data_IF_703211748927
#
_entry.id   IF_703211748927
#
_cell.length_a   1.000
_cell.length_b   1.000
_cell.length_c   1.000
_cell.angle_alpha   90.00
_cell.angle_beta   90.00
_cell.angle_gamma   90.00
#
_symmetry.space_group_name_H-M   'P 1'
#
loop_
_entity.id
_entity.type
_entity.pdbx_description
1 polymer ?
#
# COMPACT_ATOMS: atom_id res chain seq x y z
N UNK A 1 8.83 -10.09 13.51
CA UNK A 1 7.93 -11.53 13.04
C UNK A 1 8.67 -12.55 13.42
N UNK A 2 7.51 -13.51 13.78
CA UNK A 2 7.86 -14.98 14.00
C UNK A 2 7.00 -15.74 13.21
N UNK A 3 7.37 -16.92 12.71
CA UNK A 3 6.50 -18.00 11.31
C UNK A 3 6.16 -19.09 12.31
N UNK A 4 4.91 -19.87 12.23
CA UNK A 4 4.04 -20.69 12.67
C UNK A 4 3.96 -22.20 12.18
N UNK A 5 5.41 -22.41 11.54
CA UNK A 5 5.24 -24.31 11.05
C UNK A 5 5.41 -25.40 11.61
N UNK A 6 4.27 -26.23 10.86
CA UNK A 6 4.42 -27.81 12.04
C UNK A 6 4.36 -27.46 13.38
N UNK A 7 3.31 -26.16 13.95
CA UNK A 7 3.42 -25.98 15.72
C UNK A 7 4.57 -25.59 16.13
N UNK A 8 5.30 -24.87 15.98
CA UNK A 8 6.93 -24.53 15.99
C UNK A 8 6.93 -22.80 15.55
N UNK A 9 7.11 -22.25 16.48
CA UNK A 9 7.59 -20.42 16.35
C UNK A 9 8.91 -20.63 15.97
N UNK A 10 9.67 -20.18 14.81
CA UNK A 10 10.50 -20.03 14.25
C UNK A 10 10.89 -18.73 14.25
N UNK A 11 12.10 -17.83 14.47
CA UNK A 11 12.15 -16.31 14.41
C UNK A 11 13.27 -16.16 13.26
N UNK A 12 13.30 -15.18 12.65
CA UNK A 12 14.71 -14.83 11.67
C UNK A 12 14.19 -16.16 10.32
N UNK A 13 12.71 -16.23 9.99
CA UNK A 13 12.93 -17.33 8.80
C UNK A 13 12.09 -16.62 8.11
N UNK A 14 11.93 -17.28 6.39
CA UNK A 14 10.98 -16.80 5.22
C UNK A 14 10.30 -17.81 4.86
N UNK A 15 9.16 -17.89 4.20
CA UNK A 15 8.44 -18.81 3.66
C UNK A 15 8.54 -18.61 2.10
N UNK A 16 9.35 -19.37 1.26
CA UNK A 16 9.20 -19.34 -0.36
C UNK A 16 8.54 -20.18 -1.02
N UNK A 17 7.46 -19.67 -1.37
CA UNK A 17 6.84 -20.46 -2.57
C UNK A 17 7.33 -20.28 -3.86
N UNK A 18 7.58 -21.26 -4.74
CA UNK A 18 7.23 -21.60 -6.04
C UNK A 18 6.18 -22.32 -6.72
N UNK A 19 5.77 -21.55 -7.61
CA UNK A 19 4.61 -22.08 -8.37
C UNK A 19 5.15 -22.01 -9.88
N UNK A 20 5.18 -23.65 -10.34
CA UNK A 20 5.02 -24.09 -11.69
C UNK A 20 3.88 -24.02 -12.27
N UNK A 21 3.51 -23.52 -13.26
CA UNK A 21 1.90 -23.74 -13.73
C UNK A 21 2.01 -23.37 -15.82
N UNK A 22 1.16 -24.48 -16.05
CA UNK A 22 0.43 -24.27 -17.60
C UNK A 22 -0.73 -23.12 -17.66
N UNK A 23 -0.87 -22.50 -17.08
CA UNK A 23 -2.19 -21.84 -16.89
C UNK A 23 -1.53 -20.53 -17.27
N UNK A 24 -1.77 -19.51 -18.23
CA UNK A 24 -1.68 -18.06 -18.42
C UNK A 24 -1.55 -17.43 -17.21
N UNK A 25 -0.71 -16.38 -16.88
CA UNK A 25 -0.50 -15.39 -15.69
C UNK A 25 -0.10 -14.39 -15.89
N UNK A 26 -0.40 -13.23 -15.09
CA UNK A 26 -0.12 -11.86 -14.73
C UNK A 26 0.58 -11.53 -13.76
N UNK A 27 1.28 -11.29 -13.47
CA UNK A 27 1.75 -10.60 -11.77
C UNK A 27 1.20 -8.78 -12.06
N UNK A 28 0.62 -8.40 -10.75
CA UNK A 28 0.29 -7.06 -11.02
C UNK A 28 0.66 -6.34 -9.65
N UNK A 29 0.08 -4.65 -9.78
CA UNK A 29 0.34 -3.91 -9.09
C UNK A 29 -1.05 -3.14 -8.77
N UNK A 30 -1.38 -2.50 -8.22
CA UNK A 30 -2.29 -1.31 -8.00
C UNK A 30 -2.33 -0.12 -6.93
N UNK A 31 -2.20 1.01 -7.37
CA UNK A 31 -2.10 1.98 -6.24
C UNK A 31 -3.10 3.22 -6.77
N UNK A 32 -3.88 3.62 -5.78
CA UNK A 32 -4.81 4.33 -5.82
C UNK A 32 -4.48 5.93 -5.18
N UNK A 33 -3.63 6.31 -5.36
CA UNK A 33 -3.23 7.82 -5.21
C UNK A 33 -2.98 8.70 -6.58
N UNK A 34 -3.32 10.07 -6.32
CA UNK A 34 -3.05 10.89 -7.45
C UNK A 34 -2.52 11.97 -6.15
N UNK A 35 -0.88 12.44 -6.74
CA UNK A 35 0.04 13.75 -5.94
C UNK A 35 -0.70 14.73 -6.36
N UNK A 36 -0.77 15.41 -5.31
CA UNK A 36 -0.52 16.98 -5.30
C UNK A 36 -0.01 17.99 -5.51
N UNK A 37 0.04 19.27 -5.66
CA UNK A 37 0.79 19.97 -5.57
C UNK A 37 1.72 20.52 -4.30
N UNK A 38 1.01 20.06 -3.16
CA UNK A 38 1.84 20.43 -1.97
C UNK A 38 3.04 19.58 -1.71
N UNK A 39 3.86 19.93 -1.47
CA UNK A 39 5.09 19.01 -0.60
C UNK A 39 5.38 19.38 0.37
N UNK A 40 5.88 18.48 1.71
CA UNK A 40 6.57 18.68 2.45
C UNK A 40 8.13 17.87 2.29
N UNK A 41 9.13 18.65 2.96
CA UNK A 41 10.12 18.88 3.04
C UNK A 41 10.80 18.31 4.25
N UNK A 42 11.52 16.56 4.28
CA UNK A 42 11.99 16.50 5.83
C UNK A 42 13.17 17.28 6.21
N UNK A 43 12.60 18.14 7.38
CA UNK A 43 14.18 19.26 7.95
C UNK A 43 14.80 18.50 8.83
N UNK A 44 13.99 17.46 9.48
CA UNK A 44 14.98 17.15 10.73
C UNK A 44 13.93 15.63 11.16
N UNK A 45 15.05 14.39 11.01
CA UNK A 45 14.96 12.77 11.34
C UNK A 45 15.82 12.27 11.83
N UNK A 46 15.35 11.70 12.79
CA UNK A 46 15.98 9.93 13.01
C UNK A 46 15.77 8.94 11.82
N UNK A 47 16.91 8.57 10.87
CA UNK A 47 16.73 7.96 9.66
C UNK A 47 16.74 6.72 10.23
N UNK A 48 17.62 6.75 11.33
CA UNK A 48 17.90 4.66 11.73
C UNK A 48 16.86 4.13 12.11
N UNK A 49 15.87 4.52 13.38
CA UNK A 49 14.60 4.66 13.93
C UNK A 49 13.28 4.95 12.98
N UNK A 50 13.30 5.87 11.72
CA UNK A 50 12.45 6.13 10.43
C UNK A 50 11.69 7.03 11.40
N UNK A 51 12.33 7.92 12.17
CA UNK A 51 11.19 9.16 12.71
C UNK A 51 11.21 10.16 12.00
N UNK A 52 10.26 10.94 11.64
CA UNK A 52 10.68 12.37 10.69
C UNK A 52 10.24 13.06 11.99
N UNK A 53 11.17 14.13 12.88
CA UNK A 53 11.14 15.37 13.97
C UNK A 53 9.76 16.55 12.74
N UNK A 54 10.43 17.20 11.98
CA UNK A 54 10.13 17.99 11.30
C UNK A 54 9.81 18.13 9.84
N UNK A 55 8.94 18.24 9.28
CA UNK A 55 8.92 18.96 7.86
C UNK A 55 8.39 20.47 8.00
N UNK A 56 9.42 21.06 7.29
CA UNK A 56 9.44 22.14 6.57
C UNK A 56 10.05 23.43 7.56
N UNK A 57 10.54 22.44 8.34
CA UNK A 57 10.93 23.43 10.01
C UNK A 57 9.94 23.84 10.53
N UNK A 58 8.70 23.12 10.69
CA UNK A 58 7.87 22.98 11.41
C UNK A 58 7.80 21.27 12.25
N UNK A 59 7.38 21.14 13.31
CA UNK A 59 7.14 19.76 14.17
C UNK A 59 6.11 18.99 13.12
N UNK A 60 6.46 17.56 12.68
CA UNK A 60 6.27 17.08 11.38
C UNK A 60 4.23 16.82 11.27
N UNK A 61 4.27 16.20 12.79
CA UNK A 61 2.69 15.85 13.03
C UNK A 61 1.84 17.66 12.62
N UNK A 62 2.02 18.55 12.97
CA UNK A 62 1.78 20.03 12.59
C UNK A 62 1.54 20.06 11.56
N UNK A 63 2.84 20.28 10.52
CA UNK A 63 3.01 20.82 9.30
C UNK A 63 1.91 19.52 8.65
N UNK A 64 1.86 18.36 8.97
CA UNK A 64 1.62 17.37 8.16
C UNK A 64 0.00 17.71 8.18
N UNK A 65 -0.78 17.65 9.15
CA UNK A 65 -1.81 17.88 9.63
C UNK A 65 -2.59 19.44 8.75
N UNK A 66 -1.54 20.29 8.93
CA UNK A 66 -1.84 21.59 8.45
C UNK A 66 -2.02 21.30 6.42
N UNK A 67 -1.11 20.77 5.93
CA UNK A 67 -1.32 20.21 4.74
C UNK A 67 -2.32 19.04 4.16
N UNK A 68 -2.89 18.64 5.08
CA UNK A 68 -4.44 17.50 4.41
C UNK A 68 -5.25 18.13 4.99
N UNK A 69 -5.52 19.23 5.74
CA UNK A 69 -6.44 20.46 5.89
C UNK A 69 -7.15 19.00 7.66
N UNK A 70 -6.74 19.00 8.21
CA UNK A 70 -6.97 18.68 9.55
C UNK A 70 -6.30 18.54 11.06
N UNK A 71 -6.66 18.90 11.68
CA UNK A 71 -6.33 18.66 13.01
C UNK A 71 -5.31 17.79 13.30
N UNK A 72 -4.23 18.28 14.12
CA UNK A 72 -3.28 17.05 14.78
C UNK A 72 -4.37 16.18 15.54
N UNK A 73 -4.78 16.29 16.70
CA UNK A 73 -5.60 15.54 17.42
C UNK A 73 -6.37 14.34 16.39
N UNK A 74 -6.91 14.99 15.46
CA UNK A 74 -7.73 14.00 14.43
C UNK A 74 -6.48 13.02 13.04
N UNK A 75 -5.38 13.12 13.90
CA UNK A 75 -4.01 12.30 13.34
C UNK A 75 -4.15 10.56 13.95
N UNK A 76 -4.26 9.90 13.16
CA UNK A 76 -4.51 8.41 13.13
C UNK A 76 -4.49 7.51 11.89
N UNK A 77 -4.26 6.13 12.58
CA UNK A 77 -4.43 5.32 11.45
C UNK A 77 -5.46 5.36 10.29
N UNK A 78 -6.42 6.09 10.49
CA UNK A 78 -7.45 6.45 9.21
C UNK A 78 -7.05 7.60 8.23
N UNK A 79 -6.08 8.72 9.14
CA UNK A 79 -6.23 9.86 8.37
C UNK A 79 -4.81 9.36 7.33
N UNK A 80 -3.99 8.79 8.11
CA UNK A 80 -2.38 8.23 7.52
C UNK A 80 -2.94 7.27 6.03
N UNK A 81 -3.88 6.58 6.08
CA UNK A 81 -4.40 5.81 5.17
C UNK A 81 -4.86 6.59 4.00
N UNK A 82 -5.91 7.59 4.19
CA UNK A 82 -6.68 8.59 3.75
C UNK A 82 -5.54 9.25 2.61
N UNK A 83 -4.61 10.02 3.14
CA UNK A 83 -3.52 10.94 3.21
C UNK A 83 -2.87 10.83 3.01
N UNK A 84 -2.37 9.20 2.22
CA UNK A 84 -0.30 9.03 1.50
C UNK A 84 0.52 10.35 1.53
N UNK A 85 1.61 9.86 1.83
CA UNK A 85 3.05 10.65 1.46
C UNK A 85 3.70 9.66 0.47
N UNK A 86 3.91 10.76 -0.86
CA UNK A 86 4.59 9.94 -1.99
C UNK A 86 5.85 10.77 -2.13
N UNK A 87 6.52 9.79 -2.14
CA UNK A 87 8.38 10.41 -2.77
C UNK A 87 8.28 10.10 -4.52
N UNK A 88 8.66 11.11 -5.32
CA UNK A 88 8.98 10.69 -6.57
C UNK A 88 10.54 10.22 -6.88
N UNK A 89 10.98 9.03 -7.71
CA UNK A 89 11.87 8.37 -7.61
C UNK A 89 11.27 8.20 -9.32
N UNK A 90 12.92 8.27 -9.95
CA UNK A 90 12.53 7.92 -11.60
C UNK A 90 11.45 8.08 -12.32
N UNK A 91 10.81 9.08 -12.39
CA UNK A 91 9.34 9.80 -12.88
C UNK A 91 8.39 9.22 -12.47
N UNK A 92 8.59 8.03 -11.11
CA UNK A 92 7.23 7.26 -10.20
C UNK A 92 6.86 8.03 -9.14
N UNK A 93 5.90 7.39 -8.67
CA UNK A 93 5.43 7.92 -7.50
C UNK A 93 5.18 6.55 -6.33
N UNK A 94 5.81 6.52 -5.07
CA UNK A 94 6.09 6.20 -4.30
C UNK A 94 5.78 6.16 -2.59
N UNK A 95 4.48 5.18 -2.24
CA UNK A 95 4.27 5.66 -1.06
C UNK A 95 5.27 5.36 0.30
N UNK A 96 5.16 6.08 1.04
CA UNK A 96 5.62 7.10 2.25
C UNK A 96 4.97 6.38 3.28
N UNK A 97 4.33 5.37 3.78
CA UNK A 97 3.29 5.59 5.36
C UNK A 97 3.99 5.48 6.21
N UNK A 98 3.31 6.94 7.04
CA UNK A 98 3.17 7.12 8.27
C UNK A 98 2.30 5.72 9.43
N UNK A 99 3.17 5.30 10.16
CA UNK A 99 2.82 4.09 10.80
C UNK A 99 2.32 4.90 12.12
N UNK A 100 2.69 5.72 12.98
CA UNK A 100 1.78 6.19 14.35
C UNK A 100 2.80 7.71 14.31
N UNK A 101 1.77 8.64 15.41
CA UNK A 101 2.22 9.52 15.69
C UNK A 101 2.92 9.46 17.20
N UNK A 102 4.02 9.96 17.49
CA UNK A 102 4.11 9.51 18.88
C UNK A 102 4.15 10.54 19.97
N UNK A 103 4.05 10.87 20.75
CA UNK A 103 3.78 11.48 21.92
C UNK A 103 4.16 13.16 21.93
N UNK A 104 5.37 13.23 21.20
CA UNK A 104 6.11 14.70 20.98
C UNK A 104 5.75 15.27 19.60
N UNK A 105 4.81 14.35 18.83
CA UNK A 105 3.91 15.28 17.70
C UNK A 105 5.25 14.61 16.70
N UNK A 106 6.05 13.77 16.44
CA UNK A 106 7.09 13.28 15.68
C UNK A 106 6.36 11.77 14.84
N UNK A 107 6.63 11.65 13.94
CA UNK A 107 5.68 10.80 13.05
C UNK A 107 6.80 9.27 12.23
N UNK A 108 6.65 8.27 13.13
CA UNK A 108 7.29 6.82 12.73
C UNK A 108 6.83 6.68 11.32
N UNK A 109 7.72 5.79 10.13
CA UNK A 109 7.58 5.98 9.09
C UNK A 109 7.80 4.00 8.84
N UNK A 110 6.83 3.28 7.94
CA UNK A 110 6.99 1.88 7.68
C UNK A 110 8.68 1.70 6.84
N UNK A 111 8.19 2.77 6.62
CA UNK A 111 10.10 2.92 5.14
C UNK A 111 11.12 3.85 5.86
N UNK A 112 12.23 3.22 5.02
CA UNK A 112 13.40 4.60 5.26
C UNK A 112 13.13 6.05 4.76
N UNK A 113 13.38 6.96 5.43
CA UNK A 113 13.49 8.09 5.44
C UNK A 113 15.22 8.62 5.81
N UNK A 114 15.00 10.14 5.46
CA UNK A 114 16.37 10.56 4.81
C UNK A 114 15.71 12.12 4.91
N UNK A 115 17.09 12.95 5.88
CA UNK A 115 16.51 14.67 5.88
C UNK A 115 17.13 14.88 4.32
N UNK A 116 16.17 15.92 4.06
CA UNK A 116 16.02 16.64 2.92
C UNK A 116 15.42 15.87 1.54
N UNK A 117 14.33 15.10 2.05
CA UNK A 117 13.77 14.06 1.28
C UNK A 117 12.37 15.44 1.22
N UNK A 118 12.02 15.34 -0.05
CA UNK A 118 10.72 15.97 -0.08
C UNK A 118 9.69 14.88 -0.74
N UNK A 119 8.54 14.81 0.18
CA UNK A 119 7.16 14.03 0.14
C UNK A 119 6.33 15.20 -0.44
N UNK A 120 5.31 14.77 -1.25
CA UNK A 120 4.47 14.76 -2.39
C UNK A 120 2.88 14.73 -1.39
N UNK A 121 1.94 15.35 -1.18
CA UNK A 121 0.83 14.70 -0.52
C UNK A 121 0.00 14.40 -1.63
N UNK A 122 -0.42 12.83 -1.51
CA UNK A 122 -0.87 12.40 -2.36
C UNK A 122 -2.42 12.31 -1.93
N UNK A 123 -3.40 12.52 -2.99
CA UNK A 123 -5.10 12.28 -2.46
C UNK A 123 -5.04 10.86 -3.50
N UNK A 124 -6.31 10.18 -2.04
CA UNK A 124 -6.78 8.72 -2.56
C UNK A 124 -7.64 8.91 -4.06
N UNK A 125 -7.36 8.26 -4.98
CA UNK A 125 -8.50 7.70 -5.74
C UNK A 125 -9.65 6.94 -5.66
N UNK A 126 -10.36 7.17 -6.67
CA UNK A 126 -11.61 6.33 -6.11
C UNK A 126 -11.03 4.69 -5.86
N UNK A 127 -10.49 4.29 -5.11
CA UNK A 127 -10.32 2.54 -4.56
C UNK A 127 -11.16 1.48 -5.72
N UNK A 128 -12.52 1.62 -5.13
CA UNK A 128 -13.26 0.83 -6.22
C UNK A 128 -13.30 0.80 -7.51
N UNK A 129 -13.07 1.77 -7.99
CA UNK A 129 -13.04 1.73 -9.70
C UNK A 129 -11.79 2.02 -10.35
N UNK A 130 -10.71 2.20 -9.45
CA UNK A 130 -9.40 1.60 -9.63
C UNK A 130 -8.98 0.13 -9.90
N UNK A 131 -9.70 -0.72 -8.90
CA UNK A 131 -9.30 -1.98 -8.61
C UNK A 131 -10.35 -3.06 -9.27
N UNK A 132 -11.38 -2.58 -9.73
CA UNK A 132 -12.39 -2.44 -10.63
C UNK A 132 -11.82 -2.66 -12.30
N UNK A 133 -11.22 -1.45 -12.81
CA UNK A 133 -10.59 -1.31 -13.78
C UNK A 133 -9.15 -2.07 -14.13
N UNK A 134 -8.54 -2.38 -12.91
CA UNK A 134 -7.80 -3.17 -13.33
C UNK A 134 -7.88 -4.43 -13.39
N UNK A 135 -8.95 -5.18 -12.83
CA UNK A 135 -9.07 -6.16 -12.62
C UNK A 135 -10.05 -6.95 -14.04
N UNK A 136 -11.19 -5.95 -14.63
CA UNK A 136 -11.50 -5.61 -16.09
C UNK A 136 -9.97 -5.73 -17.10
N UNK A 137 -9.47 -5.36 -16.53
CA UNK A 137 -8.42 -5.45 -17.79
C UNK A 137 -7.44 -6.57 -18.19
N UNK A 138 -7.27 -7.28 -16.33
CA UNK A 138 -6.60 -8.18 -16.26
C UNK A 138 -7.52 -10.02 -17.47
N UNK A 139 -8.93 -9.68 -16.80
CA UNK A 139 -9.65 -10.86 -17.42
C UNK A 139 -9.79 -10.47 -18.83
N UNK A 140 -9.74 -9.41 -19.60
CA UNK A 140 -10.32 -9.70 -20.46
C UNK A 140 -8.24 -10.06 -21.32
N UNK A 141 -7.58 -9.29 -20.59
CA UNK A 141 -5.79 -10.06 -21.09
C UNK A 141 -5.74 -11.33 -21.18
N UNK A 142 -6.47 -12.05 -19.92
CA UNK A 142 -6.10 -13.47 -19.90
C UNK A 142 -7.18 -14.20 -20.60
N UNK A 143 -7.69 -13.78 -21.48
CA UNK A 143 -9.51 -14.33 -21.87
C UNK A 143 -10.62 -14.88 -20.86
N UNK A 144 -10.90 -14.65 -19.56
CA UNK A 144 -11.29 -14.72 -18.04
C UNK A 144 -10.32 -14.93 -17.35
N UNK A 145 -10.61 -14.28 -15.77
CA UNK A 145 -10.12 -14.71 -14.36
C UNK A 145 -10.46 -15.82 -14.49
N UNK A 146 -9.82 -16.68 -14.04
CA UNK A 146 -9.84 -18.25 -13.05
C UNK A 146 -10.05 -18.20 -11.59
N UNK A 147 -8.60 -17.61 -11.09
CA UNK A 147 -8.32 -17.09 -9.67
C UNK A 147 -7.38 -15.93 -9.61
N UNK A 148 -7.44 -15.25 -8.41
CA UNK A 148 -6.24 -13.94 -8.26
C UNK A 148 -6.00 -14.49 -6.95
N UNK A 149 -4.64 -14.87 -6.68
CA UNK A 149 -3.32 -14.52 -5.50
C UNK A 149 -3.69 -13.35 -5.28
N UNK A 150 -3.91 -12.56 -4.11
CA UNK A 150 -3.43 -11.07 -3.75
C UNK A 150 -2.96 -10.58 -2.27
N UNK A 151 -2.46 -9.71 -2.49
CA UNK A 151 -1.61 -8.96 -1.30
C UNK A 151 -2.13 -8.05 -1.03
N UNK A 152 -2.79 -7.68 -0.33
CA UNK A 152 -3.58 -6.32 0.18
C UNK A 152 -3.24 -5.67 1.40
N UNK A 153 -2.49 -4.58 1.17
CA UNK A 153 -2.00 -3.50 2.15
C UNK A 153 -3.00 -3.43 2.93
N UNK A 154 -3.08 -3.53 4.51
CA UNK A 154 -3.69 -2.78 5.55
C UNK A 154 -4.32 -1.93 5.60
N UNK A 155 -3.23 -1.00 4.87
CA UNK A 155 -3.54 0.59 4.64
C UNK A 155 -4.87 0.76 3.71
N UNK A 156 -4.84 -0.37 2.67
CA UNK A 156 -5.86 -0.11 1.75
C UNK A 156 -7.44 -0.58 2.21
N UNK A 157 -7.07 -1.72 3.16
CA UNK A 157 -8.45 -1.92 4.49
C UNK A 157 -9.36 -0.75 4.97
N UNK A 158 -7.95 -0.07 5.70
CA UNK A 158 -8.71 1.20 6.29
C UNK A 158 -9.06 2.25 5.70
N UNK A 159 -8.59 2.52 4.54
CA UNK A 159 -8.84 3.31 3.70
C UNK A 159 -10.26 3.28 2.96
N UNK A 160 -10.68 1.91 2.82
CA UNK A 160 -12.08 1.37 2.42
C UNK A 160 -12.85 1.54 3.54
N UNK A 161 -12.71 0.97 4.62
CA UNK A 161 -13.16 1.51 6.04
C UNK A 161 -13.64 2.90 6.21
N UNK A 162 -12.73 3.71 6.06
CA UNK A 162 -13.04 5.23 6.00
C UNK A 162 -14.02 5.86 5.25
N UNK A 163 -14.13 5.50 3.54
CA UNK A 163 -14.70 5.70 2.95
C UNK A 163 -16.10 4.73 2.79
N UNK A 164 -16.55 3.98 3.16
CA UNK A 164 -17.25 3.08 3.75
C UNK A 164 -17.60 2.36 2.02
N UNK A 165 -16.50 1.65 1.92
CA UNK A 165 -16.58 0.92 0.24
C UNK A 165 -16.28 -0.84 0.56
N UNK A 166 -15.81 -0.97 1.73
CA UNK A 166 -15.07 -2.27 1.87
C UNK A 166 -16.40 -3.62 1.42
N UNK A 167 -17.50 -3.24 1.71
CA UNK A 167 -18.65 -3.90 0.92
C UNK A 167 -18.73 -4.15 -0.25
N UNK A 168 -18.35 -2.91 -1.04
CA UNK A 168 -18.25 -3.07 -2.46
C UNK A 168 -16.81 -3.96 -2.70
N UNK A 169 -16.07 -3.78 -2.47
CA UNK A 169 -14.63 -4.41 -2.40
C UNK A 169 -14.85 -5.57 -2.46
N UNK A 170 -15.39 -6.60 -1.08
CA UNK A 170 -16.04 -7.86 -1.00
C UNK A 170 -16.62 -8.66 -1.86
N UNK A 171 -17.44 -7.28 -2.62
CA UNK A 171 -17.96 -8.15 -3.35
C UNK A 171 -17.53 -8.75 -5.15
N UNK A 172 -16.18 -7.22 -5.00
CA UNK A 172 -15.48 -7.25 -6.36
C UNK A 172 -14.59 -8.51 -6.31
N UNK A 173 -14.27 -8.32 -5.22
CA UNK A 173 -13.19 -9.16 -4.67
C UNK A 173 -13.64 -11.21 -5.06
N UNK A 174 -15.02 -10.88 -4.63
CA UNK A 174 -15.82 -12.15 -4.82
C UNK A 174 -15.87 -12.41 -6.75
N UNK A 175 -16.77 -11.67 -7.08
CA UNK A 175 -16.61 -11.69 -8.86
C UNK A 175 -15.55 -12.31 -9.50
N UNK A 176 -14.71 -11.72 -8.93
CA UNK A 176 -13.23 -12.20 -9.79
C UNK A 176 -12.44 -13.48 -8.96
N UNK A 177 -13.17 -13.90 -7.96
CA UNK A 177 -12.38 -15.11 -7.77
C UNK A 177 -11.12 -14.81 -6.74
N UNK A 178 -10.61 -13.29 -5.78
CA UNK A 178 -9.62 -13.13 -5.86
C UNK A 178 -9.80 -13.83 -4.05
N UNK A 179 -8.48 -14.50 -3.79
CA UNK A 179 -8.13 -15.17 -2.68
C UNK A 179 -6.47 -14.50 -1.84
N UNK A 180 -6.63 -14.48 -1.10
CA UNK A 180 -5.43 -13.58 -0.49
C UNK A 180 -4.96 -13.50 0.89
N UNK A 181 -4.26 -12.63 1.64
CA UNK A 181 -4.59 -12.15 3.11
C UNK A 181 -4.36 -10.02 3.03
N UNK A 182 -4.04 -9.75 3.88
CA UNK A 182 -3.67 -8.41 4.54
C UNK A 182 -2.21 -8.47 4.65
N UNK A 183 -1.68 -7.49 4.35
CA UNK A 183 -0.28 -7.37 4.58
C UNK A 183 0.17 -5.86 5.23
N UNK A 184 1.29 -5.46 5.67
CA UNK A 184 1.79 -4.42 6.21
C UNK A 184 3.16 -3.89 5.19
N UNK A 185 2.80 -4.39 4.02
CA UNK A 185 3.91 -4.04 2.58
C UNK A 185 3.95 -4.96 2.02
N UNK A 186 4.54 -4.24 0.89
CA UNK A 186 4.95 -5.74 -0.31
C UNK A 186 5.99 -5.08 -0.92
N UNK A 187 6.26 -6.20 -1.65
CA UNK A 187 7.53 -5.89 -2.49
C UNK A 187 7.13 -6.33 -4.38
N UNK A 188 7.46 -5.66 -4.79
CA UNK A 188 7.10 -5.65 -5.95
C UNK A 188 8.23 -5.35 -7.18
N UNK A 189 9.12 -6.08 -7.73
CA UNK A 189 10.43 -5.84 -8.86
C UNK A 189 11.65 -4.65 -7.77
N UNK A 190 11.58 -5.40 -6.75
CA UNK A 190 13.05 -5.02 -5.71
C UNK A 190 12.29 -3.94 -5.02
N UNK A 191 10.91 -2.76 -4.80
CA UNK A 191 10.50 -1.75 -4.44
C UNK A 191 9.84 -2.54 -3.32
N UNK A 192 9.95 -2.08 -1.70
CA UNK A 192 8.55 -1.65 -1.06
C UNK A 192 7.54 -0.71 -1.27
N UNK A 193 6.13 -1.33 -1.39
CA UNK A 193 5.38 -0.99 -1.36
C UNK A 193 4.42 -0.89 -0.15
N UNK A 194 3.90 0.67 -0.28
CA UNK A 194 2.56 0.33 0.84
C UNK A 194 1.50 1.00 -0.28
N UNK A 195 0.48 0.65 0.86
CA UNK A 195 -1.03 1.33 0.09
C UNK A 195 -1.32 0.82 -1.27
N UNK A 196 -0.76 -0.61 -1.58
CA UNK A 196 -0.91 -1.71 -2.82
C UNK A 196 -1.50 -2.83 -2.67
N UNK A 197 -1.90 -2.95 -3.84
CA UNK A 197 -2.30 -4.43 -3.99
C UNK A 197 -1.62 -4.89 -4.92
N UNK A 198 -1.11 -6.10 -4.38
CA UNK A 198 -0.40 -6.78 -5.39
C UNK A 198 -0.93 -7.87 -5.64
N UNK A 199 -0.10 -9.39 -6.66
CA UNK A 199 -0.98 -10.10 -6.57
C UNK A 199 -0.65 -10.89 -8.16
N UNK A 200 -1.09 -12.14 -8.55
CA UNK A 200 -1.07 -12.52 -9.84
C UNK A 200 -2.20 -13.10 -10.20
N UNK A 201 -2.72 -12.62 -11.36
CA UNK A 201 -4.14 -13.75 -11.74
C UNK A 201 -3.58 -14.50 -12.65
N UNK A 202 -4.50 -15.49 -12.73
CA UNK A 202 -4.50 -16.30 -13.66
C UNK A 202 -5.41 -16.92 -14.37
N UNK A 203 -5.50 -17.22 -15.80
CA UNK A 203 -6.92 -17.19 -16.70
C UNK A 203 -7.15 -19.01 -16.65
N UNK A 204 -7.63 -19.38 -17.29
CA UNK A 204 -8.13 -20.27 -18.14
C UNK A 204 -6.89 -21.49 -18.32
N UNK A 205 -7.51 -22.64 -18.41
CA UNK A 205 -6.11 -23.48 -19.04
C UNK A 205 -6.43 -23.40 -20.13
N UNK A 206 -5.35 -23.14 -21.20
CA UNK A 206 -5.87 -23.65 -22.58
C UNK A 206 -6.00 -24.87 -22.90
N UNK A 207 -6.72 -25.00 -23.43
CA UNK A 207 -7.70 -26.01 -24.22
C UNK A 207 -6.48 -27.27 -24.59
N UNK A 208 -5.79 -28.23 -24.47
CA UNK A 208 -4.98 -29.00 -25.47
C UNK A 208 -5.43 -29.79 -26.54
N UNK A 209 -4.57 -29.03 -27.14
CA UNK A 209 -4.58 -29.11 -29.33
C UNK A 209 -3.98 -30.68 -29.04
#
# INVERSE_FOLDING_TARGET
TSLIHNGRELQRSAILLMVETDFPFHVFKTQNFEPTPIKLVVTAADTENRIVHELNAEPAALEYASAIGLLPEDLGPFSFASHPLVVKVGGDYYCRSIRNMNADGSLSFFCAIDEGLVFTVARPQDMLHSTENMLEHLDSKLGGIDLVVAFDCILRRLDAETHQIRHKMDELYRKYSVAGFHTYGEQYNAMHLNQTLTGIAFGQRPSRS
#
